data_IF_242463657591
#
_entry.id   IF_242463657591
#
_cell.length_a   1.000
_cell.length_b   1.000
_cell.length_c   1.000
_cell.angle_alpha   90.00
_cell.angle_beta   90.00
_cell.angle_gamma   90.00
#
_symmetry.space_group_name_H-M   'P 1'
#
loop_
_entity.id
_entity.type
_entity.pdbx_description
1 polymer ?
#
# COMPACT_ATOMS: atom_id res chain seq x y z
N UNK A 1 5.22 -19.34 0.51
CA UNK A 1 4.65 -18.19 0.87
C UNK A 1 3.59 -18.15 1.27
N UNK A 2 3.17 -17.28 2.39
CA UNK A 2 2.24 -17.37 3.23
C UNK A 2 0.88 -16.30 2.47
N UNK A 3 0.16 -16.69 1.92
CA UNK A 3 -1.05 -15.74 1.46
C UNK A 3 -2.33 -15.67 2.43
N UNK A 4 -2.74 -14.70 2.18
CA UNK A 4 -3.69 -14.31 2.90
C UNK A 4 -5.05 -14.95 1.92
N UNK A 5 -5.76 -15.79 2.98
CA UNK A 5 -7.12 -16.30 2.35
C UNK A 5 -8.57 -15.35 2.67
N UNK A 6 -8.00 -14.66 3.96
CA UNK A 6 -9.55 -14.10 3.97
C UNK A 6 -8.90 -12.63 5.01
N UNK A 7 -9.85 -11.72 4.52
CA UNK A 7 -9.97 -10.48 5.36
C UNK A 7 -10.83 -10.07 5.95
N UNK A 8 -10.82 -9.74 7.05
CA UNK A 8 -12.22 -9.00 7.97
C UNK A 8 -11.47 -7.61 8.54
N UNK A 9 -12.56 -6.92 8.70
CA UNK A 9 -11.84 -5.44 9.08
C UNK A 9 -12.43 -5.29 10.20
N UNK A 10 -12.46 -4.61 11.24
CA UNK A 10 -12.79 -4.23 12.67
C UNK A 10 -12.74 -2.94 13.02
N UNK A 11 -13.05 -2.71 13.70
CA UNK A 11 -13.14 -1.07 14.35
C UNK A 11 -11.70 -1.29 14.67
N UNK A 12 -11.27 0.69 14.96
CA UNK A 12 -10.11 0.60 15.72
C UNK A 12 -8.78 0.18 15.03
N UNK A 13 -9.29 0.63 13.41
CA UNK A 13 -7.79 0.24 12.55
C UNK A 13 -7.52 -1.89 12.68
N UNK A 14 -8.34 -2.46 13.23
CA UNK A 14 -8.03 -3.38 13.60
C UNK A 14 -8.36 -4.55 12.33
N UNK A 15 -7.14 -5.33 11.45
CA UNK A 15 -7.53 -6.49 10.75
C UNK A 15 -7.53 -7.87 11.39
N UNK A 16 -8.51 -8.40 11.01
CA UNK A 16 -8.52 -9.88 11.39
C UNK A 16 -7.95 -10.71 10.02
N UNK A 17 -7.05 -11.43 9.55
CA UNK A 17 -6.23 -12.20 8.66
C UNK A 17 -6.60 -13.57 8.98
N UNK A 18 -6.70 -14.60 7.90
CA UNK A 18 -6.89 -15.82 7.92
C UNK A 18 -5.12 -16.41 6.30
N UNK A 19 -4.62 -17.52 6.94
CA UNK A 19 -3.43 -17.48 5.99
C UNK A 19 -4.24 -18.84 5.47
N UNK A 20 -3.61 -19.49 4.09
CA UNK A 20 -3.72 -20.31 3.62
C UNK A 20 -3.57 -21.77 4.07
N UNK A 21 -2.78 -21.49 5.24
CA UNK A 21 -2.33 -22.95 6.03
C UNK A 21 -3.52 -22.99 7.44
N UNK A 22 -4.35 -22.08 7.05
CA UNK A 22 -5.56 -22.21 8.62
C UNK A 22 -5.06 -21.07 9.54
N UNK A 23 -4.26 -20.60 9.28
CA UNK A 23 -3.59 -20.11 10.63
C UNK A 23 -4.54 -18.52 10.93
N UNK A 24 -4.60 -17.84 11.94
CA UNK A 24 -5.33 -16.97 11.93
C UNK A 24 -5.15 -15.71 13.03
N UNK A 25 -4.99 -14.54 12.47
CA UNK A 25 -4.43 -13.47 13.36
C UNK A 25 -5.41 -12.26 13.40
N UNK A 26 -4.53 -11.63 14.76
CA UNK A 26 -5.61 -10.14 14.50
C UNK A 26 -4.38 -8.78 14.58
N UNK A 27 -4.17 -7.79 13.72
CA UNK A 27 -3.24 -7.41 13.72
C UNK A 27 -3.85 -5.57 14.02
N UNK A 28 -3.41 -5.11 15.03
CA UNK A 28 -3.73 -3.28 14.96
C UNK A 28 -2.89 -2.60 13.96
N UNK A 29 -3.60 -1.60 13.50
CA UNK A 29 -3.05 -0.71 12.69
C UNK A 29 -2.88 0.85 13.07
N UNK A 30 -3.45 0.89 14.43
CA UNK A 30 -3.77 2.04 15.28
C UNK A 30 -2.00 2.98 14.96
N UNK A 31 -1.25 2.07 15.10
CA UNK A 31 0.05 3.08 15.49
C UNK A 31 0.38 3.22 13.63
N UNK A 32 -0.14 3.15 12.68
CA UNK A 32 0.27 3.04 11.48
C UNK A 32 -0.12 4.60 10.89
N UNK A 33 -0.67 5.66 12.06
CA UNK A 33 -1.00 7.00 11.28
C UNK A 33 0.47 7.57 11.36
N UNK A 34 1.92 7.11 11.51
CA UNK A 34 2.78 7.47 11.37
C UNK A 34 3.98 6.85 9.77
N UNK A 35 2.80 5.90 8.97
CA UNK A 35 3.55 5.56 7.94
C UNK A 35 2.66 6.28 7.08
N UNK A 36 3.02 7.34 6.34
CA UNK A 36 2.87 8.20 5.39
C UNK A 36 2.71 6.90 3.87
N UNK A 37 2.07 6.27 4.21
CA UNK A 37 1.50 5.07 2.62
C UNK A 37 0.78 6.08 1.97
N UNK A 38 2.02 7.38 1.50
CA UNK A 38 1.10 7.87 0.10
C UNK A 38 0.80 6.64 -0.85
N UNK A 39 -0.69 6.70 -1.06
CA UNK A 39 -1.03 5.34 -2.24
C UNK A 39 -0.03 5.58 -3.36
N UNK A 40 0.07 6.59 -3.79
CA UNK A 40 1.12 6.43 -5.30
C UNK A 40 2.46 5.53 -5.05
N UNK A 41 3.46 5.98 -3.65
CA UNK A 41 4.30 5.58 -3.74
C UNK A 41 4.33 4.10 -3.16
N UNK A 42 3.22 3.47 -3.02
CA UNK A 42 3.21 1.85 -2.87
C UNK A 42 3.00 1.44 -3.98
N UNK A 43 2.00 2.15 -5.41
CA UNK A 43 1.89 1.97 -6.05
C UNK A 43 2.84 1.56 -7.39
N UNK A 44 4.20 3.24 -7.10
CA UNK A 44 5.22 2.75 -7.86
C UNK A 44 6.03 1.83 -7.57
N UNK A 45 6.12 1.47 -5.85
CA UNK A 45 6.77 0.60 -5.68
C UNK A 45 6.38 -1.21 -5.94
N UNK A 46 5.27 -1.29 -5.74
CA UNK A 46 4.71 -2.26 -6.65
C UNK A 46 4.79 -2.92 -8.01
N UNK A 47 4.32 -1.65 -8.56
CA UNK A 47 4.47 -1.49 -10.27
C UNK A 47 5.68 -1.62 -10.68
N UNK A 48 6.69 -1.45 -10.37
CA UNK A 48 8.22 -0.91 -10.66
C UNK A 48 8.41 0.59 -11.71
N UNK A 49 6.72 1.30 -11.43
CA UNK A 49 6.97 1.91 -12.89
C UNK A 49 7.37 3.17 -12.29
N UNK A 50 8.01 4.01 -13.47
CA UNK A 50 8.71 5.82 -12.72
C UNK A 50 7.57 6.66 -12.79
N UNK A 51 7.03 7.77 -11.68
CA UNK A 51 6.53 8.51 -11.73
C UNK A 51 6.09 9.35 -12.80
N UNK A 52 7.00 9.46 -13.89
CA UNK A 52 6.89 10.21 -14.97
C UNK A 52 5.91 9.45 -15.83
N UNK A 53 5.59 7.81 -15.84
CA UNK A 53 4.98 7.14 -16.39
C UNK A 53 3.44 7.23 -16.26
N UNK A 54 3.38 7.31 -15.13
CA UNK A 54 1.89 7.63 -14.65
C UNK A 54 1.32 8.90 -14.06
N UNK A 55 2.45 10.14 -14.29
CA UNK A 55 2.02 11.69 -14.06
C UNK A 55 2.78 12.06 -15.23
N UNK A 56 1.93 12.43 -16.18
CA UNK A 56 2.34 12.70 -17.33
C UNK A 56 2.61 14.37 -17.39
N UNK A 57 1.96 14.75 -16.67
CA UNK A 57 2.67 16.59 -15.90
C UNK A 57 3.93 16.39 -15.42
N UNK A 58 4.47 15.63 -14.75
CA UNK A 58 5.64 15.54 -14.48
C UNK A 58 6.82 15.60 -14.68
N UNK A 59 6.43 15.28 -16.48
CA UNK A 59 7.65 15.45 -18.02
C UNK A 59 7.82 16.98 -17.79
N UNK A 60 9.13 17.25 -17.30
CA UNK A 60 9.45 18.89 -17.23
C UNK A 60 9.56 19.22 -18.79
N UNK A 61 8.48 20.39 -18.57
CA UNK A 61 8.68 21.59 -19.25
C UNK A 61 10.44 22.03 -19.39
N UNK A 62 11.27 21.88 -20.20
CA UNK A 62 12.56 22.25 -20.50
C UNK A 62 12.28 23.48 -21.15
N UNK A 63 11.62 24.42 -20.79
CA UNK A 63 11.57 25.78 -21.21
C UNK A 63 12.54 26.74 -20.35
N UNK A 64 13.59 27.01 -21.06
CA UNK A 64 14.64 28.00 -20.62
C UNK A 64 14.38 29.53 -19.88
N UNK A 65 14.68 29.77 -18.96
CA UNK A 65 14.86 31.33 -18.85
C UNK A 65 15.83 31.20 -17.62
#
# INVERSE_FOLDING_TARGET
MRKISKVNVLPDYRLQLTFDDDVSGSVDLSGLDRIDLCPDALYLRVTGKNPEDVFPALRRESTLA
#
